data_IF_320394955219
#
_entry.id   IF_320394955219
#
_cell.length_a   1.000
_cell.length_b   1.000
_cell.length_c   1.000
_cell.angle_alpha   90.00
_cell.angle_beta   90.00
_cell.angle_gamma   90.00
#
_symmetry.space_group_name_H-M   'P 1'
#
loop_
_entity.id
_entity.type
_entity.pdbx_description
1 polymer ?
#
# COMPACT_ATOMS: atom_id res chain seq x y z
N UNK A 1 11.16 -4.38 -0.16
CA UNK A 1 11.19 -4.84 0.70
C UNK A 1 10.68 -5.03 2.23
N UNK A 2 10.38 -3.70 2.80
CA UNK A 2 9.28 -2.96 3.65
C UNK A 2 7.73 -4.08 3.20
N UNK A 3 6.94 -3.57 2.42
CA UNK A 3 5.79 -4.04 1.81
C UNK A 3 5.78 -5.40 1.98
N UNK A 4 6.59 -6.02 1.30
CA UNK A 4 6.30 -7.42 1.57
C UNK A 4 6.56 -8.14 2.94
N UNK A 5 7.73 -7.66 3.53
CA UNK A 5 7.79 -8.01 4.63
C UNK A 5 6.59 -8.00 5.67
N UNK A 6 6.06 -6.56 5.55
CA UNK A 6 4.99 -6.14 6.44
C UNK A 6 3.24 -7.50 5.69
N UNK A 7 3.10 -7.52 4.44
CA UNK A 7 2.04 -8.47 4.02
C UNK A 7 2.52 -9.95 4.57
N UNK A 8 3.22 -10.29 5.09
CA UNK A 8 3.66 -11.80 4.77
C UNK A 8 3.67 -11.81 6.54
N UNK A 9 3.98 -10.69 7.22
CA UNK A 9 3.71 -10.64 8.80
C UNK A 9 2.40 -10.60 8.93
N UNK A 10 1.60 -9.86 8.51
CA UNK A 10 -0.10 -10.25 8.24
C UNK A 10 -0.97 -11.63 7.69
N UNK A 11 0.06 -12.11 7.25
CA UNK A 11 -0.74 -13.50 6.87
C UNK A 11 -1.35 -14.37 7.94
N UNK A 12 -0.44 -14.73 8.84
CA UNK A 12 -0.98 -14.89 10.15
C UNK A 12 -2.31 -14.51 10.99
N UNK A 13 -2.06 -13.67 10.56
CA UNK A 13 -3.56 -12.52 11.35
C UNK A 13 -4.44 -12.49 10.44
N UNK A 14 -4.76 -12.73 8.33
CA UNK A 14 -5.47 -12.81 7.88
C UNK A 14 -6.21 -14.24 8.01
N UNK A 15 -5.39 -15.06 8.52
CA UNK A 15 -5.89 -16.77 8.48
C UNK A 15 -6.11 -17.17 10.02
N UNK A 16 -5.99 -16.09 10.95
CA UNK A 16 -6.61 -16.61 12.01
C UNK A 16 -8.10 -16.71 12.36
N UNK A 17 -8.32 -17.97 13.07
CA UNK A 17 -10.17 -18.58 12.72
C UNK A 17 -10.23 -18.64 14.22
N UNK A 18 -9.67 -18.38 16.02
CA UNK A 18 -10.21 -17.48 17.40
C UNK A 18 -11.36 -17.02 17.44
N UNK A 19 -12.07 -16.81 18.34
CA UNK A 19 -13.14 -16.56 19.24
C UNK A 19 -12.27 -14.94 18.97
N UNK A 20 -13.21 -13.57 18.59
CA UNK A 20 -12.94 -12.07 18.60
C UNK A 20 -11.58 -11.77 17.80
N UNK A 21 -11.28 -12.78 16.34
CA UNK A 21 -10.40 -12.90 15.49
C UNK A 21 -10.82 -12.07 13.95
N UNK A 22 -12.70 -12.41 13.73
CA UNK A 22 -13.15 -11.45 12.52
C UNK A 22 -12.62 -9.65 12.88
N UNK A 23 -12.06 -9.37 13.37
CA UNK A 23 -12.12 -7.82 12.95
C UNK A 23 -10.11 -7.98 12.80
N UNK A 24 -9.55 -8.88 13.21
CA UNK A 24 -8.07 -9.25 13.10
C UNK A 24 -7.64 -9.43 11.50
N UNK A 25 -8.99 -10.30 11.61
CA UNK A 25 -8.46 -10.91 9.87
C UNK A 25 -9.21 -9.96 8.67
N UNK A 26 -10.46 -9.30 8.79
CA UNK A 26 -10.86 -8.10 7.82
C UNK A 26 -9.70 -7.27 8.16
N UNK A 27 -9.14 -6.85 9.10
CA UNK A 27 -8.09 -5.78 9.31
C UNK A 27 -6.92 -6.12 8.31
N UNK A 28 -5.91 -7.55 8.44
CA UNK A 28 -4.87 -8.12 7.91
C UNK A 28 -5.74 -7.98 6.32
N UNK A 29 -6.61 -8.64 5.64
CA UNK A 29 -6.60 -8.97 4.44
C UNK A 29 -6.87 -7.37 3.93
N UNK A 30 -8.02 -6.24 4.62
CA UNK A 30 -7.51 -4.98 4.24
C UNK A 30 -5.57 -4.15 4.15
N UNK A 31 -4.77 -4.38 4.57
CA UNK A 31 -3.83 -4.00 5.19
C UNK A 31 -3.15 -4.43 3.46
N UNK A 32 -3.17 -5.70 3.51
CA UNK A 32 -2.63 -6.87 2.50
C UNK A 32 -2.78 -6.14 0.84
N UNK A 33 -4.10 -6.21 0.89
CA UNK A 33 -4.78 -5.52 -0.51
C UNK A 33 -4.41 -3.95 -0.82
N UNK A 34 -4.61 -3.14 0.79
CA UNK A 34 -3.96 -1.53 0.90
C UNK A 34 -2.24 -1.43 -0.33
N UNK A 35 -1.83 -2.55 0.81
CA UNK A 35 0.04 -2.34 0.30
C UNK A 35 0.09 -3.24 -1.24
N UNK A 36 -0.51 -3.71 -1.99
CA UNK A 36 -0.68 -4.42 -2.95
C UNK A 36 -0.80 -2.80 -3.56
N UNK A 37 -2.32 -2.44 -3.77
CA UNK A 37 -2.82 -1.54 -4.65
C UNK A 37 -2.12 -0.47 -4.75
N UNK A 38 -1.38 0.12 -3.18
CA UNK A 38 -1.00 1.29 -2.90
C UNK A 38 0.29 1.47 -3.02
N UNK A 39 0.74 0.04 -3.55
CA UNK A 39 2.49 -0.08 -3.95
C UNK A 39 2.80 0.01 -5.60
N UNK A 40 1.81 -0.01 -6.00
CA UNK A 40 0.98 -0.11 -7.67
C UNK A 40 0.77 1.42 -8.26
N UNK A 41 -0.24 1.96 -6.99
CA UNK A 41 -0.01 3.37 -7.64
C UNK A 41 0.69 4.39 -7.17
N UNK A 42 1.78 4.21 -5.93
CA UNK A 42 2.64 4.99 -6.07
C UNK A 42 3.75 4.64 -6.92
N UNK A 43 4.23 4.00 -7.52
CA UNK A 43 4.76 4.02 -8.84
C UNK A 43 4.51 4.66 -9.75
N UNK A 44 3.15 4.80 -9.94
CA UNK A 44 2.76 5.26 -11.00
C UNK A 44 2.37 7.31 -10.74
N UNK A 45 1.73 7.25 -10.07
CA UNK A 45 1.56 8.35 -9.62
C UNK A 45 2.59 8.87 -8.59
N UNK A 46 3.95 8.71 -8.09
CA UNK A 46 4.74 9.59 -8.01
C UNK A 46 5.78 10.36 -9.12
N UNK A 47 6.32 9.23 -10.03
CA UNK A 47 6.50 9.75 -11.66
C UNK A 47 5.56 10.70 -12.21
N UNK A 48 4.48 10.54 -12.11
CA UNK A 48 3.29 11.79 -12.70
C UNK A 48 3.16 12.90 -12.28
N UNK A 49 3.31 12.96 -10.85
CA UNK A 49 3.31 14.29 -9.76
C UNK A 49 4.61 14.61 -10.51
N UNK A 50 5.48 14.00 -9.93
CA UNK A 50 7.10 14.78 -9.96
C UNK A 50 7.01 15.49 -11.73
N UNK A 51 6.73 14.79 -12.37
CA UNK A 51 6.78 15.26 -14.18
C UNK A 51 5.88 16.33 -14.36
N UNK A 52 4.65 16.60 -13.51
CA UNK A 52 3.88 17.69 -13.29
C UNK A 52 4.63 19.29 -13.05
N UNK A 53 5.32 18.86 -11.76
CA UNK A 53 5.55 19.92 -10.95
C UNK A 53 7.08 20.07 -11.78
N UNK A 54 7.93 19.15 -11.75
CA UNK A 54 8.83 19.88 -12.62
C UNK A 54 8.70 20.65 -13.66
N UNK A 55 7.49 20.00 -14.86
CA UNK A 55 6.82 21.29 -16.04
C UNK A 55 6.34 22.36 -15.46
N UNK A 56 5.98 21.96 -14.60
CA UNK A 56 4.83 24.01 -13.73
C UNK A 56 7.13 24.63 -13.81
N UNK A 57 7.66 24.20 -12.79
CA UNK A 57 8.41 24.77 -12.63
C UNK A 57 9.54 25.69 -14.12
N UNK A 58 9.67 24.68 -14.94
CA UNK A 58 10.50 24.62 -15.98
C UNK A 58 9.49 25.86 -17.05
N UNK A 59 8.50 25.95 -17.09
CA UNK A 59 7.39 27.19 -17.48
C UNK A 59 7.59 28.31 -16.92
N UNK A 60 7.80 28.21 -15.83
CA UNK A 60 7.74 29.76 -15.19
C UNK A 60 10.05 30.06 -14.58
N UNK A 61 10.53 29.97 -15.33
CA UNK A 61 11.96 30.66 -15.30
C UNK A 61 12.04 30.62 -16.43
#
# INVERSE_FOLDING_TARGET
MTSLAMIFGMVPLALSRGEGSEIWNALGITIIGGLIVGGFVTLILVPLLYSLVHRRKAARG
#
